data_IF_962859274891
#
_entry.id   IF_962859274891
#
_cell.length_a   1.000
_cell.length_b   1.000
_cell.length_c   1.000
_cell.angle_alpha   90.00
_cell.angle_beta   90.00
_cell.angle_gamma   90.00
#
_symmetry.space_group_name_H-M   'P 1'
#
loop_
_entity.id
_entity.type
_entity.pdbx_description
1 polymer ?
#
# COMPACT_ATOMS: atom_id res chain seq x y z
N UNK A 1 50.07 -16.51 -40.75
CA UNK A 1 49.63 -16.26 -39.65
C UNK A 1 48.57 -15.85 -39.61
N UNK A 2 47.43 -15.76 -38.68
CA UNK A 2 45.82 -14.96 -39.33
C UNK A 2 45.29 -14.35 -39.14
N UNK A 3 44.62 -13.39 -39.02
CA UNK A 3 43.52 -12.53 -38.55
C UNK A 3 42.54 -12.02 -39.22
N UNK A 4 41.51 -12.73 -39.04
CA UNK A 4 39.95 -12.38 -39.70
C UNK A 4 39.03 -10.63 -40.37
N UNK A 5 39.02 -11.27 -41.61
CA UNK A 5 38.08 -11.92 -41.82
C UNK A 5 36.59 -11.07 -41.16
N UNK A 6 35.41 -9.90 -42.22
CA UNK A 6 34.54 -10.35 -42.77
C UNK A 6 33.51 -9.85 -42.31
N UNK A 7 32.66 -8.60 -42.17
CA UNK A 7 32.38 -8.07 -43.88
C UNK A 7 31.29 -7.20 -43.79
N UNK A 8 31.35 -6.11 -44.40
CA UNK A 8 30.98 -5.42 -45.55
C UNK A 8 29.12 -5.72 -45.81
N UNK A 9 28.76 -4.30 -46.07
CA UNK A 9 27.82 -4.16 -46.52
C UNK A 9 26.07 -4.59 -46.31
N UNK A 10 25.59 -3.56 -46.11
CA UNK A 10 24.25 -3.24 -47.05
C UNK A 10 23.25 -4.07 -47.54
N UNK A 11 22.33 -4.52 -46.98
CA UNK A 11 21.11 -5.17 -47.80
C UNK A 11 20.05 -4.46 -47.00
N UNK A 12 19.52 -3.76 -47.99
CA UNK A 12 18.61 -2.82 -47.77
C UNK A 12 17.22 -3.41 -48.20
N UNK A 13 16.67 -4.57 -47.39
CA UNK A 13 15.65 -5.05 -47.60
C UNK A 13 14.08 -4.07 -47.05
N UNK A 14 13.93 -4.01 -47.72
CA UNK A 14 12.99 -3.23 -47.74
C UNK A 14 11.24 -3.38 -47.01
N UNK A 15 10.83 -3.16 -45.91
CA UNK A 15 10.54 -3.63 -44.73
C UNK A 15 9.08 -2.36 -44.82
N UNK A 16 8.26 -2.19 -46.01
CA UNK A 16 6.97 -1.09 -45.68
C UNK A 16 6.65 -0.02 -45.07
N UNK A 17 6.40 1.34 -45.63
CA UNK A 17 6.32 2.31 -44.61
C UNK A 17 5.01 2.46 -43.63
N UNK A 18 4.36 1.46 -43.63
CA UNK A 18 3.53 1.39 -42.81
C UNK A 18 2.96 1.01 -41.80
N UNK A 19 4.21 0.32 -41.47
CA UNK A 19 4.22 -0.15 -40.01
C UNK A 19 4.86 1.05 -38.72
N UNK A 20 6.30 1.54 -39.44
CA UNK A 20 6.84 2.40 -38.85
C UNK A 20 6.19 3.53 -37.86
N UNK A 21 5.09 3.78 -38.38
CA UNK A 21 4.36 4.70 -37.79
C UNK A 21 3.55 4.30 -36.87
N UNK A 22 2.98 3.40 -36.85
CA UNK A 22 2.75 2.98 -35.26
C UNK A 22 3.31 2.13 -34.17
N UNK A 23 4.20 2.09 -34.40
CA UNK A 23 5.41 1.98 -33.20
C UNK A 23 6.26 3.04 -32.97
N UNK A 24 5.65 4.24 -33.38
CA UNK A 24 6.48 5.69 -32.87
C UNK A 24 5.24 5.63 -32.18
N UNK A 25 3.87 5.93 -32.32
CA UNK A 25 2.87 6.72 -31.52
C UNK A 25 2.51 5.57 -30.36
N UNK A 26 2.69 4.21 -30.22
CA UNK A 26 2.49 3.80 -29.07
C UNK A 26 4.06 3.80 -28.18
N UNK A 27 4.80 4.71 -28.35
CA UNK A 27 5.79 4.52 -27.59
C UNK A 27 5.32 6.09 -26.38
N UNK A 28 5.06 7.18 -27.45
CA UNK A 28 5.01 8.28 -27.02
C UNK A 28 3.35 8.50 -25.95
N UNK A 29 2.95 7.43 -24.91
CA UNK A 29 1.74 7.73 -24.14
C UNK A 29 2.33 6.85 -23.16
N UNK A 30 3.53 6.63 -22.78
CA UNK A 30 4.13 6.15 -21.20
C UNK A 30 5.05 7.03 -20.42
N UNK A 31 4.87 8.07 -20.98
CA UNK A 31 5.87 9.33 -19.72
C UNK A 31 4.84 9.91 -18.88
N UNK A 32 3.68 9.69 -18.71
CA UNK A 32 2.74 11.11 -17.69
C UNK A 32 2.51 10.22 -16.82
N UNK A 33 2.73 8.99 -16.08
CA UNK A 33 2.33 7.87 -14.77
C UNK A 33 3.23 8.67 -13.35
N UNK A 34 4.02 9.39 -13.72
CA UNK A 34 5.53 9.17 -12.61
C UNK A 34 5.26 10.48 -12.29
N UNK A 35 4.35 11.46 -11.50
CA UNK A 35 4.33 12.56 -11.10
C UNK A 35 3.70 12.69 -9.62
N UNK A 36 3.18 11.35 -9.32
CA UNK A 36 2.07 11.60 -8.09
C UNK A 36 2.63 10.95 -6.98
N UNK A 37 3.78 10.15 -6.93
CA UNK A 37 4.64 9.61 -6.07
C UNK A 37 6.16 9.38 -5.46
N UNK A 38 6.44 10.83 -4.87
CA UNK A 38 7.84 10.73 -4.91
C UNK A 38 8.46 12.33 -4.28
N UNK A 39 8.43 12.23 -2.69
CA UNK A 39 9.17 13.13 -2.23
C UNK A 39 10.39 13.54 -2.31
N UNK A 40 10.13 15.08 -3.36
CA UNK A 40 10.94 15.86 -3.88
C UNK A 40 10.19 17.61 -3.75
N UNK A 41 10.90 18.32 -2.85
CA UNK A 41 10.55 19.37 -3.04
C UNK A 41 10.41 20.33 -4.42
N UNK A 42 10.03 20.32 -4.80
CA UNK A 42 9.90 21.02 -7.05
C UNK A 42 8.18 21.63 -6.50
N UNK A 43 8.20 22.93 -6.24
CA UNK A 43 6.73 23.70 -6.42
C UNK A 43 6.29 23.61 -7.90
N UNK A 44 5.95 22.60 -8.04
CA UNK A 44 4.92 21.92 -9.68
C UNK A 44 3.29 22.47 -9.02
N UNK A 45 3.22 23.32 -8.50
CA UNK A 45 1.49 22.98 -7.85
C UNK A 45 0.93 24.42 -9.16
N UNK A 46 0.48 23.64 -10.17
CA UNK A 46 -0.24 24.91 -10.79
C UNK A 46 -1.71 25.00 -10.15
N UNK A 47 -2.04 25.84 -10.63
CA UNK A 47 -3.73 26.23 -9.86
C UNK A 47 -4.36 25.44 -9.56
N UNK A 48 -4.55 25.41 -8.10
CA UNK A 48 -5.52 24.72 -7.02
C UNK A 48 -6.68 24.24 -7.68
N UNK A 49 -7.40 23.08 -7.61
CA UNK A 49 -8.59 22.91 -8.49
C UNK A 49 -9.64 23.33 -7.68
N UNK A 50 -10.58 23.18 -7.73
CA UNK A 50 -11.78 23.77 -6.75
C UNK A 50 -12.72 22.73 -5.93
N UNK A 51 -12.02 22.98 -4.59
CA UNK A 51 -12.36 22.50 -3.52
C UNK A 51 -14.08 21.69 -3.54
N UNK A 52 -14.97 22.57 -4.00
CA UNK A 52 -16.07 22.44 -3.49
C UNK A 52 -16.59 20.96 -4.46
N UNK A 53 -16.07 21.13 -6.03
CA UNK A 53 -16.21 20.19 -6.82
C UNK A 53 -15.81 18.99 -6.44
N UNK A 54 -14.71 19.04 -6.12
CA UNK A 54 -13.57 17.45 -5.46
C UNK A 54 -14.14 17.03 -4.32
N UNK A 55 -14.77 17.94 -3.32
CA UNK A 55 -15.15 17.28 -1.82
C UNK A 55 -16.65 16.00 -2.65
N UNK A 56 -17.25 16.79 -3.87
CA UNK A 56 -18.20 16.47 -3.83
C UNK A 56 -18.15 15.34 -4.67
N UNK A 57 -17.18 15.20 -6.02
CA UNK A 57 -16.79 13.88 -6.30
C UNK A 57 -16.61 13.04 -5.61
N UNK A 58 -15.66 13.13 -4.76
CA UNK A 58 -14.78 12.55 -3.64
C UNK A 58 -15.56 11.49 -3.02
N UNK A 59 -17.28 12.30 -2.32
CA UNK A 59 -18.35 11.99 -1.79
C UNK A 59 -19.21 10.96 -2.72
N UNK A 60 -19.66 11.36 -3.90
CA UNK A 60 -20.05 10.25 -4.80
C UNK A 60 -19.50 9.11 -4.94
N UNK A 61 -17.86 8.81 -5.14
CA UNK A 61 -16.93 8.14 -5.57
C UNK A 61 -16.99 7.36 -4.21
N UNK A 62 -16.63 7.80 -2.84
CA UNK A 62 -16.81 7.01 -1.71
C UNK A 62 -18.01 6.11 -1.19
N UNK A 63 -19.85 6.70 -1.57
CA UNK A 63 -20.69 6.42 -1.43
C UNK A 63 -20.73 4.56 -1.90
N UNK A 64 -19.96 4.37 -3.64
CA UNK A 64 -19.82 3.50 -3.95
C UNK A 64 -18.91 2.66 -3.97
N UNK A 65 -17.60 3.11 -2.67
CA UNK A 65 -16.64 1.94 -2.34
C UNK A 65 -16.92 0.69 -2.09
N UNK A 66 -16.98 -0.34 -2.61
CA UNK A 66 -17.09 -2.11 -2.02
C UNK A 66 -16.35 -2.40 -1.13
N UNK A 67 -15.23 -1.96 -1.43
CA UNK A 67 -14.17 -2.40 -0.50
C UNK A 67 -12.79 -1.66 -0.44
N UNK A 68 -11.84 -1.65 0.35
CA UNK A 68 -11.26 -0.61 0.88
C UNK A 68 -9.96 -1.21 1.82
N UNK A 69 -8.91 -0.93 1.51
CA UNK A 69 -7.54 -1.08 2.66
C UNK A 69 -7.84 0.18 3.55
N UNK A 70 -7.94 -0.22 5.15
CA UNK A 70 -8.11 1.22 5.91
C UNK A 70 -6.55 0.81 6.46
N UNK A 71 -6.01 2.01 6.82
CA UNK A 71 -4.79 2.69 8.07
C UNK A 71 -5.34 3.42 8.48
N UNK A 72 -5.68 3.25 9.74
CA UNK A 72 -5.90 3.97 11.08
C UNK A 72 -4.94 4.25 11.88
N UNK A 73 -4.70 5.55 12.14
CA UNK A 73 -3.75 5.97 13.08
C UNK A 73 -4.36 6.98 14.22
N UNK A 74 -4.10 6.45 15.30
CA UNK A 74 -4.35 7.35 16.56
C UNK A 74 -2.95 8.41 16.67
N UNK A 75 -2.91 9.46 16.94
CA UNK A 75 -1.94 10.48 16.86
C UNK A 75 -2.13 10.85 18.47
N UNK A 76 -1.27 10.43 19.57
CA UNK A 76 -1.57 11.12 20.97
C UNK A 76 -2.41 10.08 21.50
N UNK A 77 -2.96 10.72 22.61
CA UNK A 77 -4.16 10.15 23.40
C UNK A 77 -5.68 10.72 23.42
N UNK A 78 -6.33 9.70 22.86
CA UNK A 78 -7.68 10.15 22.79
C UNK A 78 -8.30 9.42 23.95
N UNK A 79 -8.99 9.93 25.02
CA UNK A 79 -9.58 9.77 26.02
C UNK A 79 -10.81 8.93 25.81
N UNK A 80 -10.44 7.41 26.63
CA UNK A 80 -11.86 6.25 25.81
C UNK A 80 -11.51 5.68 24.77
N UNK A 81 -10.49 5.55 24.14
CA UNK A 81 -9.63 4.96 23.12
C UNK A 81 -8.75 4.29 23.14
N UNK A 82 -8.69 3.24 23.42
CA UNK A 82 -7.45 1.89 23.66
C UNK A 82 -6.60 1.74 22.37
N UNK A 83 -6.94 2.05 21.10
CA UNK A 83 -6.78 1.57 20.15
C UNK A 83 -5.46 2.88 19.85
N UNK A 84 -4.53 2.52 18.86
CA UNK A 84 -3.17 3.46 18.35
C UNK A 84 -3.70 3.20 16.85
N UNK A 85 -3.36 1.70 16.15
CA UNK A 85 -3.20 1.17 14.66
C UNK A 85 -4.64 0.29 14.62
N UNK A 86 -4.90 0.66 13.38
CA UNK A 86 -5.86 -0.26 12.85
C UNK A 86 -5.84 -0.50 11.36
N UNK A 87 -5.47 -1.39 10.64
CA UNK A 87 -4.93 -1.84 9.28
C UNK A 87 -5.69 -3.08 9.00
N UNK A 88 -6.43 -2.79 8.01
CA UNK A 88 -7.48 -3.84 7.24
C UNK A 88 -7.77 -3.83 6.55
N UNK A 89 -8.68 -4.53 5.76
CA UNK A 89 -9.33 -4.62 4.16
C UNK A 89 -10.98 -4.69 4.59
N UNK A 90 -11.68 -3.85 4.29
CA UNK A 90 -13.19 -3.80 4.90
C UNK A 90 -14.09 -4.25 3.11
N UNK A 91 -15.19 -4.97 3.46
CA UNK A 91 -15.82 -5.26 2.18
C UNK A 91 -17.15 -5.15 2.35
N UNK A 92 -18.53 -4.37 1.69
CA UNK A 92 -19.37 -4.02 2.59
C UNK A 92 -20.78 -5.20 1.73
N UNK A 93 -20.49 -5.89 0.97
CA UNK A 93 -21.26 -7.00 0.47
C UNK A 93 -20.81 -8.32 -0.12
N UNK A 94 -20.85 -9.42 0.83
CA UNK A 94 -21.42 -9.16 2.33
C UNK A 94 -20.58 -8.47 3.51
N UNK A 95 -20.97 -8.01 4.31
CA UNK A 95 -20.16 -7.38 5.02
C UNK A 95 -18.72 -7.91 6.50
N UNK A 96 -17.68 -7.90 5.53
CA UNK A 96 -16.88 -8.53 6.01
C UNK A 96 -15.26 -7.96 6.56
N UNK A 97 -15.04 -7.78 7.54
CA UNK A 97 -13.70 -6.67 7.50
C UNK A 97 -12.31 -8.63 8.31
N UNK A 98 -10.83 -7.72 7.39
CA UNK A 98 -9.69 -8.83 8.49
C UNK A 98 -8.93 -7.94 8.59
N UNK A 99 -8.08 -8.02 9.53
CA UNK A 99 -6.89 -6.75 9.96
C UNK A 99 -6.32 -7.01 11.04
N UNK A 100 -5.09 -6.50 11.37
CA UNK A 100 -4.49 -6.27 12.42
C UNK A 100 -5.00 -4.82 13.26
N UNK A 101 -5.00 -5.34 14.53
CA UNK A 101 -4.69 -4.06 15.53
C UNK A 101 -4.07 -3.76 16.57
N UNK A 102 -3.60 -2.31 16.77
CA UNK A 102 -2.69 -2.55 18.03
C UNK A 102 -3.34 -1.82 19.11
N UNK A 103 -3.58 -2.25 20.33
CA UNK A 103 -4.45 -1.59 21.64
C UNK A 103 -3.53 -1.92 22.65
N UNK A 104 -3.65 -0.42 23.65
CA UNK A 104 -2.94 -0.59 24.87
C UNK A 104 -4.21 -0.52 25.44
N UNK A 105 -3.73 -2.11 26.31
CA UNK A 105 -4.26 -2.47 27.91
C UNK A 105 -3.79 -2.18 28.80
N UNK A 106 -4.33 -1.98 29.94
CA UNK A 106 -3.62 -1.53 31.02
C UNK A 106 -2.10 -1.13 31.28
N UNK A 107 -1.82 0.11 29.91
CA UNK A 107 -0.78 0.65 30.08
C UNK A 107 0.48 0.06 28.49
N UNK A 108 0.05 -1.42 28.71
CA UNK A 108 0.63 -2.50 28.01
C UNK A 108 0.24 -2.10 26.61
N UNK A 109 0.96 -1.96 25.21
CA UNK A 109 0.91 -2.28 24.10
C UNK A 109 0.39 -3.88 23.77
N UNK A 110 -0.50 -4.42 23.20
CA UNK A 110 -1.33 -5.64 22.33
C UNK A 110 -1.77 -5.48 20.85
N UNK A 111 -1.06 -6.20 20.23
CA UNK A 111 -0.97 -6.38 18.92
C UNK A 111 -1.84 -7.90 18.68
N UNK A 112 -2.87 -7.77 17.84
CA UNK A 112 -4.14 -8.24 17.35
C UNK A 112 -4.97 -8.83 16.26
N UNK A 113 -4.78 -9.79 15.96
CA UNK A 113 -5.35 -10.18 14.51
C UNK A 113 -6.95 -10.30 14.64
N UNK A 114 -7.60 -9.64 13.58
CA UNK A 114 -9.06 -10.13 13.93
C UNK A 114 -9.63 -10.10 12.58
N UNK A 115 -10.61 -11.09 12.38
CA UNK A 115 -11.88 -10.74 11.44
C UNK A 115 -13.39 -11.41 11.65
N UNK A 116 -14.15 -10.03 10.67
CA UNK A 116 -15.22 -10.22 11.15
C UNK A 116 -16.18 -10.54 10.30
N UNK A 117 -16.89 -11.60 10.15
CA UNK A 117 -18.11 -12.21 9.17
C UNK A 117 -19.71 -12.00 9.78
N UNK A 118 -19.93 -11.49 8.72
CA UNK A 118 -21.39 -11.37 9.55
C UNK A 118 -21.97 -10.86 10.66
N UNK A 119 -21.31 -9.84 11.04
CA UNK A 119 -21.44 -9.01 12.19
C UNK A 119 -20.56 -9.87 13.60
N UNK A 120 -20.15 -10.92 13.74
CA UNK A 120 -19.39 -11.42 14.02
C UNK A 120 -17.70 -11.18 14.05
N UNK A 121 -17.36 -10.99 15.30
CA UNK A 121 -15.83 -11.00 15.35
C UNK A 121 -15.28 -11.56 15.68
N UNK A 122 -13.96 -12.55 15.45
CA UNK A 122 -13.37 -13.65 15.92
C UNK A 122 -11.82 -13.37 15.64
N UNK A 123 -11.28 -13.92 16.54
CA UNK A 123 -9.61 -14.03 16.19
C UNK A 123 -9.57 -15.43 15.22
N UNK A 124 -8.28 -14.93 14.55
CA UNK A 124 -7.82 -15.57 13.57
C UNK A 124 -7.85 -17.52 13.81
N UNK A 125 -8.07 -18.25 13.62
CA UNK A 125 -8.79 -19.87 13.85
C UNK A 125 -7.08 -20.63 13.97
N UNK A 126 -6.00 -19.97 13.59
CA UNK A 126 -4.87 -20.84 13.46
C UNK A 126 -3.79 -19.56 13.53
N UNK A 127 -2.99 -20.01 14.93
CA UNK A 127 -2.05 -19.17 15.27
C UNK A 127 -1.11 -19.23 14.23
N UNK A 128 -0.33 -18.18 14.00
CA UNK A 128 0.75 -17.70 13.29
C UNK A 128 1.38 -18.24 14.03
N UNK A 129 2.13 -19.10 13.67
CA UNK A 129 3.54 -19.95 13.92
C UNK A 129 4.90 -18.78 13.98
N UNK A 130 4.72 -17.88 14.60
CA UNK A 130 5.94 -17.04 14.85
C UNK A 130 5.60 -15.67 15.02
N UNK A 131 5.38 -15.20 16.02
CA UNK A 131 5.44 -13.37 16.81
C UNK A 131 4.67 -13.53 18.07
N UNK A 132 5.07 -14.44 18.79
CA UNK A 132 4.77 -14.38 20.93
C UNK A 132 5.95 -14.54 21.37
N UNK A 133 7.41 -13.72 21.22
CA UNK A 133 8.20 -13.43 21.89
C UNK A 133 7.39 -12.30 22.88
N UNK A 134 6.80 -12.41 23.75
CA UNK A 134 6.81 -11.44 24.95
C UNK A 134 8.17 -11.84 25.39
N UNK A 135 9.61 -11.13 25.25
CA UNK A 135 10.19 -10.86 25.99
C UNK A 135 10.49 -9.98 27.57
N UNK A 136 10.26 -11.08 28.31
CA UNK A 136 9.91 -10.42 29.46
C UNK A 136 11.32 -9.74 30.08
N UNK A 137 11.48 -8.55 30.84
CA UNK A 137 12.46 -7.89 31.51
C UNK A 137 13.69 -8.72 31.92
N UNK A 138 14.61 -8.90 31.63
CA UNK A 138 15.34 -9.89 31.92
C UNK A 138 15.47 -9.03 33.76
N UNK A 139 15.21 -9.23 34.65
CA UNK A 139 15.45 -9.30 35.76
C UNK A 139 16.29 -10.15 36.38
N UNK A 140 17.72 -9.35 36.42
CA UNK A 140 18.91 -10.01 36.65
C UNK A 140 19.05 -10.09 38.13
N UNK A 141 18.56 -11.41 38.68
CA UNK A 141 18.30 -11.81 40.91
C UNK A 141 19.64 -12.10 40.53
N UNK A 142 20.65 -11.48 41.74
CA UNK A 142 21.87 -11.91 41.82
C UNK A 142 22.05 -12.96 43.15
N UNK A 143 22.57 -14.12 42.62
CA UNK A 143 22.45 -15.31 43.69
C UNK A 143 23.99 -14.50 44.80
N UNK A 144 23.44 -14.81 45.76
CA UNK A 144 24.21 -14.52 47.04
C UNK A 144 24.10 -15.87 47.99
N UNK A 145 25.30 -16.21 48.17
CA UNK A 145 25.70 -16.96 49.24
C UNK A 145 25.09 -18.66 48.93
#
# INVERSE_FOLDING_TARGET
MPGAVTGTLYDAGYATPRRLFAVVVALSLATTVVVGCSSGKKDSGGPLPDATTLVKQATDKTKTVKSAHLVLTVNGKIPGLSMKTLTGDLTTNPTAAKGNVKLTLGGSDVDADFVVFEGSCTPPSHPISGATSVRPPTSTIPRRS
#
